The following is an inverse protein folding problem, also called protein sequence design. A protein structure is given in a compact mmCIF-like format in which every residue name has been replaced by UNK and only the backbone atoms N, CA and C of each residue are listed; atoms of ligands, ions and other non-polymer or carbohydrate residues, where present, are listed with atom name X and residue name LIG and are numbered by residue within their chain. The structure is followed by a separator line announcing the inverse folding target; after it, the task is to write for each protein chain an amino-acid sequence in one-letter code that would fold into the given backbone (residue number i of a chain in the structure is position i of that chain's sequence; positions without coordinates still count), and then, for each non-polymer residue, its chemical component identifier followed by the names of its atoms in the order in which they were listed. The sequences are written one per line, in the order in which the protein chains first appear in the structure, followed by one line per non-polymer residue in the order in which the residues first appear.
data_IF_966682610179
#
_entry.id   IF_966682610179
#
_cell.length_a   1.000
_cell.length_b   1.000
_cell.length_c   1.000
_cell.angle_alpha   90.00
_cell.angle_beta   90.00
_cell.angle_gamma   90.00
#
_symmetry.space_group_name_H-M   'P 1'
#
loop_
_entity.id
_entity.type
_entity.pdbx_description
1 polymer ?
#
# COMPACT_ATOMS: atom_id res chain seq x y z
N UNK A 1 -14.94 -18.75 11.29
CA UNK A 1 -14.14 -19.71 10.48
C UNK A 1 -13.79 -19.46 9.28
N UNK A 2 -12.55 -18.62 8.77
CA UNK A 2 -12.82 -18.76 7.79
C UNK A 2 -11.51 -19.38 6.41
N UNK A 3 -11.89 -19.85 5.90
CA UNK A 3 -11.31 -20.86 4.72
C UNK A 3 -9.95 -20.32 4.08
N UNK A 4 -8.93 -21.12 4.09
CA UNK A 4 -7.43 -20.65 3.32
C UNK A 4 -7.57 -19.86 2.14
N UNK A 5 -9.27 -20.02 1.00
CA UNK A 5 -9.43 -19.39 -0.19
C UNK A 5 -9.98 -18.34 0.37
N UNK A 6 -11.05 -18.27 1.72
CA UNK A 6 -11.28 -16.88 1.63
C UNK A 6 -10.71 -15.79 2.15
N UNK A 7 -9.37 -16.29 2.93
CA UNK A 7 -8.33 -15.82 3.37
C UNK A 7 -7.67 -15.52 2.42
N UNK A 8 -7.16 -15.98 1.86
CA UNK A 8 -6.47 -15.52 -0.01
C UNK A 8 -7.11 -14.96 -0.81
N UNK A 9 -8.05 -14.55 -0.40
CA UNK A 9 -9.05 -13.77 -1.53
C UNK A 9 -9.08 -12.34 -0.58
N UNK A 10 -9.26 -12.27 0.34
CA UNK A 10 -9.89 -10.81 1.48
C UNK A 10 -8.21 -10.47 1.51
N UNK A 11 -7.06 -11.03 1.61
CA UNK A 11 -5.49 -10.45 1.57
C UNK A 11 -5.53 -10.05 0.10
N UNK A 12 -5.55 -11.05 -0.96
CA UNK A 12 -5.47 -9.98 -2.43
C UNK A 12 -5.92 -8.58 -2.67
N UNK A 13 -7.56 -8.73 -2.16
CA UNK A 13 -8.78 -7.76 -2.75
C UNK A 13 -7.87 -6.21 -1.68
N UNK A 14 -7.27 -6.94 -0.48
CA UNK A 14 -7.00 -5.93 0.48
C UNK A 14 -5.50 -5.24 -0.15
N UNK A 15 -4.65 -6.16 -0.38
CA UNK A 15 -2.89 -5.50 -1.23
C UNK A 15 -3.83 -4.88 -2.85
N UNK A 16 -4.61 -5.09 -3.29
CA UNK A 16 -4.98 -4.64 -4.62
C UNK A 16 -5.44 -3.38 -3.99
N UNK A 17 -6.45 -3.23 -3.21
CA UNK A 17 -7.10 -1.93 -3.19
C UNK A 17 -6.10 -0.75 -2.56
N UNK A 18 -5.29 -1.05 -1.19
CA UNK A 18 -4.87 -0.25 -0.36
C UNK A 18 -3.21 -0.13 -1.02
N UNK A 19 -2.65 -0.78 -1.56
CA UNK A 19 -1.34 -0.53 -1.98
C UNK A 19 -1.31 0.44 -3.81
N UNK A 20 -2.43 -0.06 -4.40
CA UNK A 20 -2.23 0.98 -5.81
C UNK A 20 -3.14 2.51 -5.25
N UNK A 21 -4.35 2.25 -4.37
CA UNK A 21 -4.65 3.15 -3.88
C UNK A 21 -3.62 4.32 -3.38
N UNK A 22 -2.52 4.19 -2.78
CA UNK A 22 -1.82 4.93 -2.04
C UNK A 22 -1.26 5.27 -3.15
N UNK A 23 -0.16 4.61 -3.87
CA UNK A 23 0.13 4.99 -4.98
C UNK A 23 -0.06 6.13 -6.07
N UNK A 24 -1.48 5.78 -6.01
CA UNK A 24 -1.96 6.82 -6.84
C UNK A 24 -2.44 8.37 -6.24
N UNK A 25 -3.16 7.88 -5.48
CA UNK A 25 -3.36 9.22 -4.21
C UNK A 25 -1.91 10.07 -3.69
N UNK A 26 -0.83 9.46 -3.58
CA UNK A 26 0.31 10.16 -3.44
C UNK A 26 0.81 10.92 -4.82
N UNK A 27 0.70 10.66 -5.96
CA UNK A 27 0.88 11.04 -7.09
C UNK A 27 0.22 12.46 -6.97
N UNK A 28 -1.41 12.05 -7.23
CA UNK A 28 -2.24 13.16 -7.44
C UNK A 28 -2.15 14.47 -6.04
N UNK A 29 -1.68 14.12 -5.01
CA UNK A 29 -1.41 14.88 -3.90
C UNK A 29 -0.17 15.77 -4.74
N UNK A 30 1.33 14.93 -4.98
CA UNK A 30 2.28 15.68 -5.34
C UNK A 30 1.79 16.85 -6.46
N UNK A 31 1.24 16.57 -7.60
CA UNK A 31 0.43 17.46 -8.62
C UNK A 31 -0.17 18.44 -7.96
N UNK A 32 -1.37 18.22 -7.16
CA UNK A 32 -1.67 19.30 -6.42
C UNK A 32 -1.10 19.94 -6.02
N UNK A 33 0.28 19.37 -5.07
CA UNK A 33 0.68 20.48 -4.43
C UNK A 33 1.80 21.24 -5.00
N UNK A 34 2.16 21.28 -6.31
CA UNK A 34 2.77 22.18 -7.15
C UNK A 34 1.73 23.39 -7.77
N UNK A 35 0.21 23.48 -7.42
CA UNK A 35 -0.90 24.36 -7.60
C UNK A 35 -0.68 25.22 -6.40
N UNK A 36 -0.45 24.73 -5.36
CA UNK A 36 -0.96 25.06 -3.90
C UNK A 36 -0.17 26.71 -3.48
N UNK A 37 -0.73 26.98 -3.34
CA UNK A 37 0.31 28.58 -2.90
C UNK A 37 1.35 28.90 -1.66
N UNK A 38 1.43 26.84 -1.80
CA UNK A 38 2.55 26.67 -0.33
C UNK A 38 4.00 27.32 -0.37
N UNK A 39 4.77 27.65 0.60
CA UNK A 39 6.15 28.12 0.85
C UNK A 39 6.60 26.83 0.14
N UNK A 40 8.31 27.11 -0.77
CA UNK A 40 9.00 26.17 -1.17
C UNK A 40 9.49 24.79 -0.02
N UNK A 41 9.30 25.28 1.17
CA UNK A 41 10.05 24.68 2.59
C UNK A 41 8.83 23.26 2.56
N UNK A 42 7.63 23.99 2.78
CA UNK A 42 6.28 23.04 3.21
C UNK A 42 6.12 22.68 2.02
N UNK A 43 6.31 22.55 0.96
CA UNK A 43 6.16 22.11 -0.39
C UNK A 43 7.32 20.64 -0.44
N UNK A 44 8.29 21.24 -0.11
CA UNK A 44 9.40 20.16 -0.29
C UNK A 44 8.88 19.19 0.97
N UNK A 45 8.44 19.28 2.22
CA UNK A 45 8.78 18.78 3.65
C UNK A 45 7.05 17.96 2.91
N UNK A 46 5.95 18.06 2.02
CA UNK A 46 5.21 17.27 2.02
C UNK A 46 5.50 16.05 0.45
N UNK A 47 6.53 16.60 -0.35
CA UNK A 47 6.45 16.00 -1.32
C UNK A 47 7.50 14.86 -0.56
N UNK A 48 8.90 15.05 0.04
CA UNK A 48 9.40 14.23 1.27
C UNK A 48 8.53 13.03 1.96
N UNK A 49 7.06 13.68 2.42
CA UNK A 49 6.64 12.54 3.20
C UNK A 49 5.60 11.90 2.18
N UNK A 50 5.38 12.02 1.32
CA UNK A 50 4.61 11.44 0.03
C UNK A 50 5.80 10.13 -0.07
N UNK A 51 6.65 10.85 -0.85
CA UNK A 51 8.03 9.76 -1.68
C UNK A 51 8.20 8.75 -0.23
N UNK A 52 8.03 8.87 1.04
CA UNK A 52 8.42 8.15 2.16
C UNK A 52 7.14 6.96 2.22
N UNK A 53 6.13 7.72 2.27
CA UNK A 53 4.57 7.10 2.07
C UNK A 53 4.53 5.46 1.05
N UNK A 54 5.06 6.18 -0.22
CA UNK A 54 4.66 5.39 -1.65
C UNK A 54 5.97 4.23 -1.29
N UNK A 55 7.31 4.44 -0.55
CA UNK A 55 8.22 3.30 -0.58
C UNK A 55 7.79 2.66 0.58
N UNK A 56 6.89 3.42 1.98
CA UNK A 56 6.44 2.01 3.17
C UNK A 56 5.35 1.38 1.83
N UNK A 57 4.72 2.01 1.99
CA UNK A 57 3.49 0.89 1.08
C UNK A 57 4.25 0.16 0.15
N UNK A 58 5.04 0.47 -0.79
CA UNK A 58 5.82 -1.00 -1.60
C UNK A 58 6.71 -1.87 -0.78
N UNK A 59 7.08 -1.51 0.27
CA UNK A 59 7.46 -2.79 1.25
C UNK A 59 6.21 -3.17 1.74
N UNK A 60 4.91 -2.61 2.63
CA UNK A 60 3.85 -3.46 3.11
C UNK A 60 3.51 -4.12 1.72
N UNK A 61 3.46 -3.79 0.07
CA UNK A 61 2.92 -4.70 -0.58
C UNK A 61 4.17 -5.85 -0.89
N UNK A 62 4.92 -5.88 -0.32
CA UNK A 62 6.32 -6.83 -1.13
C UNK A 62 5.84 -8.19 0.16
N UNK A 63 6.09 -7.69 1.33
CA UNK A 63 5.56 -8.29 2.95
C UNK A 63 4.62 -9.06 2.61
N UNK A 64 3.32 -8.55 1.91
CA UNK A 64 2.04 -9.21 2.14
C UNK A 64 1.89 -10.35 0.63
N UNK A 65 2.55 -10.37 -0.02
CA UNK A 65 2.76 -11.07 -1.36
C UNK A 65 3.50 -12.24 -0.82
N UNK A 66 4.52 -11.91 0.24
CA UNK A 66 4.90 -12.86 0.85
C UNK A 66 4.79 -13.71 1.65
N UNK A 67 4.09 -13.13 2.42
CA UNK A 67 2.41 -13.72 3.51
C UNK A 67 2.00 -14.75 3.14
N UNK A 68 1.03 -13.84 1.82
CA UNK A 68 0.03 -14.58 0.80
C UNK A 68 0.84 -16.12 -0.14
N UNK A 69 2.06 -16.15 -0.20
CA UNK A 69 2.70 -17.10 -0.45
C UNK A 69 3.02 -18.71 0.27
N UNK A 70 3.32 -17.91 1.63
CA UNK A 70 3.53 -19.16 2.78
C UNK A 70 1.93 -19.36 2.97
N UNK A 71 1.02 -18.62 3.31
CA UNK A 71 -0.07 -19.32 3.26
C UNK A 71 -1.01 -20.56 2.14
N UNK A 72 -0.32 -19.96 1.05
CA UNK A 72 -0.90 -20.14 -0.23
C UNK A 72 -0.27 -21.95 0.18
N UNK A 73 0.95 -22.25 0.33
CA UNK A 73 1.73 -23.31 0.75
C UNK A 73 1.67 -23.77 1.81
N UNK A 74 0.95 -23.74 3.01
CA UNK A 74 0.42 -24.18 3.46
C UNK A 74 -0.50 -24.77 3.62
N UNK A 75 -0.23 -25.98 4.44
CA UNK A 75 -1.35 -27.58 4.51
C UNK A 75 -2.47 -27.20 5.44
N UNK A 76 -2.48 -25.85 6.64
CA UNK A 76 -3.31 -25.59 7.41
C UNK A 76 -4.45 -24.67 7.64
N UNK A 77 -5.77 -24.67 7.77
CA UNK A 77 -6.76 -24.19 7.76
C UNK A 77 -6.50 -23.28 8.71
N UNK A 78 -7.00 -21.69 8.90
CA UNK A 78 -6.68 -20.48 9.66
C UNK A 78 -7.74 -20.65 11.09
N UNK A 79 -7.48 -21.05 11.87
CA UNK A 79 -8.76 -20.99 13.00
C UNK A 79 -8.60 -20.20 14.21
#
# INVERSE_FOLDING_TARGET
MISRKELIKRLRDDINTEEVAVVLYTKHLKDTLQLAGLSDDVRRKMIALLDKLTEESRTHEKVMKELLTRIANSSRDVY
#
